data_IF_096593020211
#
_entry.id   IF_096593020211
#
_cell.length_a   1.000
_cell.length_b   1.000
_cell.length_c   1.000
_cell.angle_alpha   90.00
_cell.angle_beta   90.00
_cell.angle_gamma   90.00
#
_symmetry.space_group_name_H-M   'P 1'
#
loop_
_entity.id
_entity.type
_entity.pdbx_description
1 polymer ?
#
# COMPACT_ATOMS: atom_id res chain seq x y z
N UNK A 1 -19.19 3.61 1.89
CA UNK A 1 -19.98 4.34 3.09
C UNK A 1 -19.25 4.98 4.19
N UNK A 2 -19.25 5.98 4.95
CA UNK A 2 -18.37 6.95 5.10
C UNK A 2 -17.61 6.37 6.27
N UNK A 3 -18.24 5.48 7.18
CA UNK A 3 -17.30 4.89 8.50
C UNK A 3 -16.64 3.82 7.54
N UNK A 4 -17.32 3.23 6.60
CA UNK A 4 -16.05 2.33 5.91
C UNK A 4 -14.89 3.29 6.00
N UNK A 5 -14.61 4.02 5.34
CA UNK A 5 -13.14 5.24 4.89
C UNK A 5 -12.42 5.44 6.33
N UNK A 6 -13.21 5.22 6.91
CA UNK A 6 -12.55 6.06 8.51
C UNK A 6 -12.08 5.15 8.91
N UNK A 7 -12.27 4.01 8.87
CA UNK A 7 -12.24 2.57 9.59
C UNK A 7 -10.57 2.42 8.90
N UNK A 8 -11.23 2.05 7.93
CA UNK A 8 -9.88 1.79 6.71
C UNK A 8 -8.45 2.82 7.22
N UNK A 9 -8.86 4.21 7.04
CA UNK A 9 -7.75 4.94 7.34
C UNK A 9 -7.43 5.42 8.74
N UNK A 10 -7.87 4.67 9.54
CA UNK A 10 -7.19 4.57 10.55
C UNK A 10 -6.53 3.20 10.88
N UNK A 11 -6.70 2.29 10.28
CA UNK A 11 -5.79 0.80 10.76
C UNK A 11 -4.69 1.12 9.46
N UNK A 12 -4.64 1.89 8.47
CA UNK A 12 -3.88 2.39 8.23
C UNK A 12 -2.63 2.78 8.71
N UNK A 13 -3.43 4.05 9.29
CA UNK A 13 -2.48 5.23 9.91
C UNK A 13 -1.79 4.28 10.81
N UNK A 14 -2.26 3.49 11.74
CA UNK A 14 -2.00 3.08 13.39
C UNK A 14 -1.18 1.71 12.86
N UNK A 15 -1.22 1.13 11.98
CA UNK A 15 -0.70 -0.54 11.95
C UNK A 15 -0.47 -0.41 10.40
N UNK A 16 -1.08 -0.57 9.21
CA UNK A 16 -0.85 -1.24 8.17
C UNK A 16 0.23 -0.67 7.48
N UNK A 17 0.35 0.18 7.35
CA UNK A 17 1.53 0.93 6.41
C UNK A 17 2.86 1.18 6.94
N UNK A 18 3.07 0.96 8.35
CA UNK A 18 4.21 0.69 8.86
C UNK A 18 4.84 -0.71 8.45
N UNK A 19 4.25 -1.42 8.79
CA UNK A 19 3.65 -2.71 8.86
C UNK A 19 4.38 -3.17 7.32
N UNK A 20 3.65 -2.77 6.30
CA UNK A 20 3.92 -2.86 5.17
C UNK A 20 5.82 -2.43 4.99
N UNK A 21 6.31 -1.24 5.36
CA UNK A 21 6.99 -0.61 5.14
C UNK A 21 7.93 -1.65 5.53
N UNK A 22 8.26 -1.79 6.84
CA UNK A 22 8.79 -2.83 7.48
C UNK A 22 8.99 -4.36 6.87
N UNK A 23 7.91 -4.98 6.82
CA UNK A 23 8.05 -6.09 6.02
C UNK A 23 9.09 -6.13 4.73
N UNK A 24 8.12 -5.50 3.65
CA UNK A 24 9.00 -5.06 2.54
C UNK A 24 10.34 -4.30 2.71
N UNK A 25 10.75 -3.96 3.67
CA UNK A 25 12.15 -3.56 4.06
C UNK A 25 12.46 -2.11 2.70
N UNK A 26 11.30 -1.36 2.62
CA UNK A 26 10.98 -0.16 1.55
C UNK A 26 11.85 0.54 2.66
N UNK A 27 12.09 1.67 1.60
CA UNK A 27 13.37 3.17 1.75
C UNK A 27 11.45 4.00 2.82
N UNK A 28 11.16 4.11 2.09
CA UNK A 28 9.97 4.61 2.86
C UNK A 28 8.40 4.02 2.00
N UNK A 29 7.29 4.97 3.11
CA UNK A 29 6.06 4.74 2.59
C UNK A 29 5.44 5.67 2.47
N UNK A 30 4.32 5.93 1.44
CA UNK A 30 3.13 7.40 1.69
C UNK A 30 2.06 6.60 1.40
N UNK A 31 0.91 7.45 1.88
CA UNK A 31 -0.29 7.18 1.55
C UNK A 31 -1.09 8.45 1.39
N UNK A 32 -2.07 8.36 0.75
CA UNK A 32 -3.21 9.08 0.43
C UNK A 32 -4.42 9.11 -0.29
N UNK A 33 -5.59 10.02 -0.27
CA UNK A 33 -6.35 10.23 -1.18
C UNK A 33 -6.42 10.65 -2.28
N UNK A 34 -7.26 10.22 -3.55
CA UNK A 34 -7.31 11.41 -4.41
C UNK A 34 -8.36 12.49 -4.16
N UNK A 35 -7.52 13.60 -4.89
CA UNK A 35 -8.53 14.50 -4.41
C UNK A 35 -10.06 14.82 -4.98
N UNK A 36 -9.54 14.47 -5.90
CA UNK A 36 -10.94 14.65 -6.68
C UNK A 36 -12.17 13.08 -6.98
N UNK A 37 -11.42 12.28 -6.64
CA UNK A 37 -12.64 10.79 -5.83
C UNK A 37 -11.79 10.59 -4.85
N UNK A 38 -12.24 11.08 -3.65
CA UNK A 38 -11.79 10.74 -2.48
C UNK A 38 -12.08 9.51 -2.13
N UNK A 39 -12.43 8.54 -2.61
CA UNK A 39 -12.85 7.01 -2.48
C UNK A 39 -11.78 6.30 -2.58
N UNK A 40 -10.55 7.18 -3.75
CA UNK A 40 -9.43 6.06 -3.98
C UNK A 40 -8.58 6.28 -3.22
N UNK A 41 -8.13 5.20 -2.91
CA UNK A 41 -6.69 5.61 -1.61
C UNK A 41 -5.09 4.98 -2.60
N UNK A 42 -4.04 5.43 -2.25
CA UNK A 42 -3.27 5.09 -2.66
C UNK A 42 -2.02 5.22 -1.49
N UNK A 43 -1.26 3.92 -1.43
CA UNK A 43 0.27 3.54 -1.23
C UNK A 43 1.31 3.45 -1.79
N UNK A 44 1.97 3.68 -1.40
CA UNK A 44 3.25 3.87 -1.89
C UNK A 44 4.42 3.76 -1.34
N UNK A 45 5.27 2.39 -1.66
CA UNK A 45 6.79 2.19 -1.03
C UNK A 45 7.69 2.22 -2.05
N UNK A 46 8.55 2.75 -1.68
CA UNK A 46 9.42 2.85 -2.62
C UNK A 46 10.92 2.07 -1.96
N UNK A 47 11.80 1.84 -3.21
CA UNK A 47 13.11 1.27 -3.36
C UNK A 47 13.69 1.44 -3.80
N UNK A 48 15.57 1.15 -3.41
CA UNK A 48 16.42 1.52 -4.29
C UNK A 48 16.70 1.12 -5.38
N UNK A 49 15.82 0.24 -5.94
CA UNK A 49 16.35 -0.08 -7.61
C UNK A 49 14.55 -0.65 -8.40
N UNK A 50 14.64 -0.98 -9.61
CA UNK A 50 13.81 -1.49 -9.81
C UNK A 50 13.65 -3.39 -9.73
N UNK A 51 14.66 -3.78 -9.47
CA UNK A 51 15.03 -5.05 -9.38
C UNK A 51 14.35 -5.53 -7.87
N UNK A 52 14.61 -4.73 -6.56
CA UNK A 52 13.98 -4.46 -5.40
C UNK A 52 12.72 -4.63 -5.57
N UNK A 53 11.88 -3.95 -6.28
CA UNK A 53 10.53 -3.92 -6.31
C UNK A 53 9.74 -4.83 -6.92
N UNK A 54 10.65 -5.56 -8.02
CA UNK A 54 10.19 -6.83 -8.65
C UNK A 54 10.60 -8.07 -7.99
N UNK A 55 10.92 -8.12 -7.11
CA UNK A 55 11.38 -9.04 -5.70
C UNK A 55 10.40 -9.44 -4.86
N UNK A 56 9.85 -7.81 -4.34
CA UNK A 56 9.34 -7.51 -3.51
C UNK A 56 7.42 -8.10 -3.91
N UNK A 57 7.30 -8.07 -5.31
CA UNK A 57 6.01 -8.51 -6.13
C UNK A 57 6.28 -10.29 -5.92
N UNK A 58 7.28 -10.71 -5.88
CA UNK A 58 7.20 -12.25 -5.94
C UNK A 58 7.21 -12.76 -4.22
N UNK A 59 7.34 -11.86 -3.26
CA UNK A 59 8.14 -12.12 -1.96
C UNK A 59 6.76 -12.71 -1.31
N UNK A 60 7.23 -13.94 -0.04
CA UNK A 60 6.48 -14.07 1.05
C UNK A 60 5.61 -12.86 1.81
N UNK A 61 6.60 -12.01 1.87
CA UNK A 61 6.30 -10.63 2.30
C UNK A 61 5.11 -10.03 2.00
N UNK A 62 4.76 -10.01 0.51
CA UNK A 62 4.00 -9.34 0.17
C UNK A 62 2.08 -10.09 -0.14
N UNK A 63 3.21 -11.27 -0.23
CA UNK A 63 1.59 -12.38 0.17
C UNK A 63 0.89 -12.65 1.50
N UNK A 64 2.08 -12.03 2.58
CA UNK A 64 1.37 -11.95 3.94
C UNK A 64 0.69 -11.04 3.93
N UNK A 65 1.17 -9.71 3.47
CA UNK A 65 0.48 -8.67 3.61
C UNK A 65 -1.09 -8.46 2.81
N UNK A 66 -1.08 -9.09 1.89
CA UNK A 66 -2.44 -9.43 1.02
C UNK A 66 -3.39 -10.35 2.05
N UNK A 67 -2.99 -11.52 2.20
CA UNK A 67 -3.48 -12.19 3.40
C UNK A 67 -4.00 -11.43 4.58
N UNK A 68 -3.53 -10.71 4.93
CA UNK A 68 -4.05 -9.40 6.28
C UNK A 68 -4.76 -8.29 5.80
N UNK A 69 -4.59 -7.67 4.12
CA UNK A 69 -5.64 -6.67 4.10
C UNK A 69 -7.06 -7.79 3.34
N UNK A 70 -6.57 -8.81 2.97
CA UNK A 70 -8.00 -9.28 2.68
C UNK A 70 -8.93 -10.11 3.52
N UNK A 71 -8.20 -10.78 4.83
CA UNK A 71 -9.07 -10.79 5.65
C UNK A 71 -9.87 -9.45 6.26
N UNK A 72 -9.35 -8.33 6.06
CA UNK A 72 -10.11 -7.00 6.58
C UNK A 72 -11.36 -6.54 5.70
N UNK A 73 -10.57 -6.70 4.59
CA UNK A 73 -11.33 -5.74 3.44
C UNK A 73 -11.84 -6.23 2.13
N UNK A 74 -11.37 -7.59 2.40
CA UNK A 74 -11.54 -8.01 1.07
C UNK A 74 -13.07 -8.28 0.08
N UNK A 75 -14.25 -8.18 0.32
CA UNK A 75 -15.58 -8.10 -0.20
C UNK A 75 -15.68 -6.31 -0.15
N UNK A 76 -15.15 -5.51 0.30
CA UNK A 76 -15.65 -3.94 -0.10
C UNK A 76 -14.52 -3.66 -0.43
N UNK A 77 -13.33 -3.55 -0.51
CA UNK A 77 -12.19 -2.75 -1.68
C UNK A 77 -11.92 -3.58 -2.29
N UNK A 78 -11.49 -3.37 -3.46
CA UNK A 78 -11.00 -3.55 -4.61
C UNK A 78 -9.95 -2.69 -4.79
N UNK A 79 -8.52 -3.35 -5.56
CA UNK A 79 -7.30 -2.88 -5.35
C UNK A 79 -6.77 -3.39 -6.92
N UNK A 80 -5.31 -3.00 -7.15
CA UNK A 80 -4.53 -2.96 -7.90
C UNK A 80 -3.25 -2.35 -7.50
N UNK A 81 -2.40 -2.78 -8.18
CA UNK A 81 -0.63 -2.66 -7.88
C UNK A 81 -0.30 -2.25 -9.33
N UNK A 82 1.06 -0.99 -9.30
CA UNK A 82 1.86 -1.10 -10.30
C UNK A 82 3.18 -1.08 -9.60
N UNK A 83 4.21 -0.75 -10.91
CA UNK A 83 5.52 0.00 -10.48
C UNK A 83 5.52 1.00 -10.97
N UNK A 84 6.74 1.91 -10.84
CA UNK A 84 6.67 3.64 -11.37
C UNK A 84 8.22 3.31 -11.32
N UNK A 85 8.63 3.84 -12.21
CA UNK A 85 10.00 4.25 -12.31
C UNK A 85 9.59 5.89 -11.91
N UNK A 86 11.02 6.48 -10.99
CA UNK A 86 10.55 7.97 -10.99
C UNK A 86 11.94 8.38 -11.95
N UNK A 87 11.68 9.06 -12.51
CA UNK A 87 12.34 9.76 -13.80
C UNK A 87 13.27 10.92 -13.38
N UNK A 88 12.39 11.83 -12.72
CA UNK A 88 13.22 12.87 -12.13
C UNK A 88 12.19 13.08 -10.38
N UNK A 89 13.08 13.85 -9.85
CA UNK A 89 12.79 14.53 -8.39
C UNK A 89 13.82 15.65 -8.12
N UNK A 90 13.15 16.49 -7.50
CA UNK A 90 13.67 18.39 -7.76
C UNK A 90 13.70 18.13 -6.47
#
# INVERSE_FOLDING_TARGET
PLHLKKDFDNWYEKEHLSEAKQSFSAISALRGWEIENEDIHYAYYEFDNVKKANEILKSEALKKMISIFDKKWSNQIDRTRKIITITQEI
#
